data_IF_845316695667
#
_entry.id   IF_845316695667
#
_cell.length_a   1.000
_cell.length_b   1.000
_cell.length_c   1.000
_cell.angle_alpha   90.00
_cell.angle_beta   90.00
_cell.angle_gamma   90.00
#
_symmetry.space_group_name_H-M   'P 1'
#
loop_
_entity.id
_entity.type
_entity.pdbx_description
1 polymer ?
#
# COMPACT_ATOMS: atom_id res chain seq x y z
N UNK A 1 1.33 15.69 2.02
CA UNK A 1 0.66 14.92 1.74
C UNK A 1 1.69 14.00 2.37
N UNK A 2 1.64 12.21 2.55
CA UNK A 2 2.30 11.66 2.81
C UNK A 2 2.43 10.40 2.01
N UNK A 3 3.50 9.57 1.44
CA UNK A 3 3.69 8.27 0.34
C UNK A 3 3.16 7.42 0.74
N UNK A 4 2.56 6.34 0.91
CA UNK A 4 1.68 5.43 1.51
C UNK A 4 2.58 4.05 1.12
N UNK A 5 3.64 4.20 -0.32
CA UNK A 5 3.87 3.22 -0.93
C UNK A 5 5.21 3.01 -1.28
N UNK A 6 5.90 3.72 -0.13
CA UNK A 6 7.34 3.84 -0.73
C UNK A 6 7.39 2.89 0.14
N UNK A 7 9.28 2.42 -0.75
CA UNK A 7 9.95 1.34 -0.30
C UNK A 7 10.85 1.30 -0.28
N UNK A 8 12.37 0.45 0.58
CA UNK A 8 13.13 0.54 0.51
C UNK A 8 14.46 -0.59 0.38
N UNK A 9 15.57 -1.28 0.36
CA UNK A 9 15.82 -2.13 0.09
C UNK A 9 15.91 -2.88 -1.43
N UNK A 10 17.49 -3.88 -1.58
CA UNK A 10 16.98 -4.40 -3.20
C UNK A 10 16.20 -5.09 -3.41
N UNK A 11 15.99 -4.76 -4.86
CA UNK A 11 14.35 -5.74 -5.56
C UNK A 11 15.14 -7.07 -6.07
N UNK A 12 14.42 -8.02 -5.77
CA UNK A 12 15.41 -9.25 -6.13
C UNK A 12 15.43 -9.81 -7.83
N UNK A 13 14.37 -9.08 -8.25
CA UNK A 13 13.96 -9.39 -9.76
C UNK A 13 15.40 -8.41 -11.09
N UNK A 14 15.57 -7.14 -10.26
CA UNK A 14 16.53 -6.33 -11.38
C UNK A 14 17.16 -5.26 -9.88
N UNK A 15 18.23 -4.65 -10.77
CA UNK A 15 18.69 -3.46 -9.98
C UNK A 15 17.80 -2.37 -9.73
N UNK A 16 17.34 -1.83 -8.71
CA UNK A 16 16.97 -0.67 -8.51
C UNK A 16 17.97 0.32 -7.93
N UNK A 17 18.37 2.10 -8.46
CA UNK A 17 19.07 2.70 -8.15
C UNK A 17 18.55 3.44 -6.90
N UNK A 18 19.46 3.32 -6.13
CA UNK A 18 19.30 4.51 -4.77
C UNK A 18 18.00 3.67 -3.78
N UNK A 19 18.52 2.63 -3.47
CA UNK A 19 16.83 1.94 -2.37
C UNK A 19 17.05 2.25 -1.23
N UNK A 20 17.53 2.86 -0.77
CA UNK A 20 18.06 3.14 0.80
C UNK A 20 17.48 4.88 1.08
N UNK A 21 17.17 4.92 2.52
CA UNK A 21 16.25 5.40 3.30
C UNK A 21 16.86 7.27 2.81
N UNK A 22 17.87 7.51 3.30
CA UNK A 22 18.47 8.78 2.87
C UNK A 22 18.40 9.80 1.18
N UNK A 23 17.71 8.42 0.13
CA UNK A 23 17.94 9.12 -0.75
C UNK A 23 16.17 8.82 -1.01
N UNK A 24 15.53 8.30 -0.29
CA UNK A 24 13.68 8.47 -0.12
C UNK A 24 13.55 9.63 0.19
N UNK A 25 14.17 10.44 1.66
CA UNK A 25 13.68 11.84 1.99
C UNK A 25 14.45 12.31 1.02
N UNK A 26 15.76 12.88 0.54
CA UNK A 26 15.78 13.50 -0.88
C UNK A 26 14.66 13.52 -1.46
N UNK A 27 13.97 12.72 -2.16
CA UNK A 27 13.05 12.36 -2.96
C UNK A 27 11.60 13.07 -2.46
N UNK A 28 11.44 12.61 -0.98
CA UNK A 28 9.91 13.35 -0.43
C UNK A 28 10.36 14.66 -0.16
N UNK A 29 11.63 14.97 -0.08
CA UNK A 29 11.51 16.50 -0.04
C UNK A 29 11.39 17.21 -1.26
N UNK A 30 11.91 16.82 -2.59
CA UNK A 30 12.08 17.62 -3.69
C UNK A 30 10.64 17.28 -4.46
N UNK A 31 9.52 16.16 -4.21
CA UNK A 31 8.27 16.11 -4.23
C UNK A 31 7.86 16.68 -3.56
N UNK A 32 7.48 17.32 -2.02
CA UNK A 32 6.96 18.41 -1.57
C UNK A 32 5.95 17.71 -0.12
N UNK A 33 6.65 16.41 -0.03
CA UNK A 33 5.81 14.82 0.66
C UNK A 33 6.09 15.23 2.07
N UNK A 34 5.61 15.03 2.64
CA UNK A 34 6.38 15.19 4.64
C UNK A 34 6.48 14.15 5.00
N UNK A 35 6.43 13.06 4.39
CA UNK A 35 6.77 11.67 4.78
C UNK A 35 6.23 10.69 3.86
N UNK A 36 6.96 8.86 4.75
CA UNK A 36 6.18 7.79 4.11
C UNK A 36 5.67 7.08 4.67
N UNK A 37 5.38 6.02 4.26
CA UNK A 37 4.99 4.54 4.86
C UNK A 37 5.50 3.54 4.23
N UNK A 38 6.98 3.10 4.77
CA UNK A 38 7.75 2.32 4.53
C UNK A 38 8.30 0.93 4.46
N UNK A 39 7.84 0.19 3.36
CA UNK A 39 8.22 -1.22 3.73
C UNK A 39 9.56 -1.79 2.92
N UNK A 40 10.02 -2.53 3.44
CA UNK A 40 10.95 -3.41 3.15
C UNK A 40 11.22 -4.64 1.72
N UNK A 41 11.83 -4.00 0.39
CA UNK A 41 11.27 -5.03 -0.65
C UNK A 41 12.18 -6.40 -0.18
N UNK A 42 12.93 -6.22 0.12
CA UNK A 42 13.27 -7.93 0.12
C UNK A 42 12.32 -9.38 1.01
N UNK A 43 11.80 -8.34 1.62
CA UNK A 43 10.83 -9.25 2.88
C UNK A 43 9.57 -9.98 2.01
N UNK A 44 9.37 -9.31 1.03
CA UNK A 44 8.13 -9.52 0.70
C UNK A 44 8.18 -11.50 -0.15
N UNK A 45 9.41 -11.65 -0.43
CA UNK A 45 9.63 -12.65 -0.80
C UNK A 45 10.54 -13.67 0.16
N UNK A 46 10.69 -13.31 1.34
CA UNK A 46 11.19 -14.25 2.27
C UNK A 46 9.76 -14.94 2.81
N UNK A 47 10.31 -16.14 3.41
CA UNK A 47 9.26 -17.20 3.92
C UNK A 47 8.60 -16.35 5.28
N UNK A 48 9.86 -16.30 5.97
CA UNK A 48 10.09 -15.59 7.56
C UNK A 48 10.05 -13.96 7.23
N UNK A 49 9.33 -12.97 7.59
CA UNK A 49 9.38 -11.62 7.08
C UNK A 49 9.89 -11.02 8.69
N UNK A 50 10.12 -11.87 10.06
CA UNK A 50 10.70 -11.09 10.98
C UNK A 50 11.86 -10.54 10.78
N UNK A 51 13.42 -10.95 10.30
CA UNK A 51 14.39 -10.69 9.98
C UNK A 51 14.57 -9.33 8.95
N UNK A 52 13.71 -9.21 8.39
CA UNK A 52 12.87 -8.16 7.13
C UNK A 52 12.57 -7.09 7.93
N UNK A 53 11.56 -7.32 8.84
CA UNK A 53 11.19 -6.21 9.57
C UNK A 53 11.80 -5.77 10.64
N UNK A 54 12.72 -6.48 11.43
CA UNK A 54 14.37 -6.22 12.13
C UNK A 54 15.06 -5.17 11.29
N UNK A 55 15.46 -5.54 10.08
CA UNK A 55 16.09 -4.65 9.13
C UNK A 55 15.39 -3.17 8.93
N UNK A 56 14.06 -3.15 8.08
CA UNK A 56 13.27 -2.00 8.27
C UNK A 56 13.31 -1.05 9.28
N UNK A 57 13.08 -1.60 10.61
CA UNK A 57 13.05 -0.84 12.12
C UNK A 57 14.18 -0.22 11.73
N UNK A 58 15.34 -1.12 11.87
CA UNK A 58 16.80 0.18 12.14
C UNK A 58 17.21 0.99 10.88
N UNK A 59 16.54 0.72 9.94
CA UNK A 59 17.05 1.52 8.62
C UNK A 59 16.34 2.54 8.60
N UNK A 60 14.93 2.82 9.26
CA UNK A 60 14.37 3.65 9.20
C UNK A 60 14.42 4.71 10.96
N UNK A 61 15.18 4.16 11.65
CA UNK A 61 15.43 4.87 12.86
C UNK A 61 16.09 6.10 12.75
N UNK A 62 17.08 6.37 12.20
CA UNK A 62 17.42 7.69 11.81
C UNK A 62 16.41 8.97 10.91
N UNK A 63 15.72 8.49 10.79
CA UNK A 63 14.24 9.28 9.68
C UNK A 63 12.94 9.10 10.47
N UNK A 64 13.11 10.47 11.22
CA UNK A 64 11.53 10.34 11.53
C UNK A 64 10.46 10.63 11.24
N UNK A 65 10.58 10.90 9.33
CA UNK A 65 9.33 11.41 8.40
C UNK A 65 9.15 9.85 7.62
N UNK A 66 10.18 9.35 7.97
CA UNK A 66 9.74 7.62 7.85
C UNK A 66 8.97 7.08 8.68
N UNK A 67 7.97 6.08 8.07
CA UNK A 67 7.47 6.10 9.46
C UNK A 67 7.28 3.72 8.49
N UNK A 68 7.29 3.06 9.45
CA UNK A 68 8.17 1.88 8.76
C UNK A 68 6.36 1.10 9.11
N UNK A 69 6.26 0.30 7.77
CA UNK A 69 4.66 -0.41 7.11
C UNK A 69 5.15 -2.20 7.16
N UNK A 70 5.55 -2.70 8.11
CA UNK A 70 6.08 -3.96 8.13
C UNK A 70 5.50 -4.99 7.88
N UNK A 71 5.37 -6.13 7.67
CA UNK A 71 5.31 -7.11 7.20
C UNK A 71 4.59 -8.32 8.22
N UNK A 72 3.30 -8.79 8.35
CA UNK A 72 2.70 -9.40 9.57
C UNK A 72 1.96 -10.50 8.28
N UNK A 73 3.08 -11.85 8.72
CA UNK A 73 2.26 -13.07 7.51
C UNK A 73 1.47 -14.06 8.77
N UNK A 74 0.19 -13.88 8.48
CA UNK A 74 -0.84 -14.24 9.12
C UNK A 74 -0.75 -16.14 9.34
N UNK A 75 -0.11 -17.18 8.58
CA UNK A 75 0.37 -17.93 8.59
C UNK A 75 1.53 -18.68 9.08
N UNK A 76 2.29 -17.60 9.59
CA UNK A 76 3.40 -17.78 9.76
C UNK A 76 3.29 -18.17 11.33
N UNK A 77 4.07 -18.69 12.36
CA UNK A 77 3.59 -19.50 13.91
C UNK A 77 4.30 -17.81 14.24
N UNK A 78 3.36 -17.43 15.61
CA UNK A 78 3.81 -16.00 16.33
C UNK A 78 3.42 -15.17 15.57
N UNK A 79 2.19 -15.40 14.44
CA UNK A 79 2.14 -13.29 13.80
C UNK A 79 1.52 -13.03 14.72
N UNK A 80 0.56 -12.91 15.54
CA UNK A 80 0.01 -12.02 16.71
C UNK A 80 1.21 -11.36 17.24
N UNK A 81 2.01 -12.10 17.93
CA UNK A 81 3.48 -11.60 18.34
C UNK A 81 3.98 -10.09 17.42
N UNK A 82 4.50 -10.53 15.94
CA UNK A 82 4.69 -9.72 15.53
C UNK A 82 4.06 -8.37 15.57
N UNK A 83 2.76 -8.78 14.84
CA UNK A 83 1.72 -7.82 14.90
C UNK A 83 2.02 -6.90 16.07
N UNK A 84 2.37 -7.43 17.60
CA UNK A 84 2.60 -6.58 18.92
C UNK A 84 3.79 -5.91 18.03
N UNK A 85 4.73 -6.54 18.25
CA UNK A 85 5.65 -6.13 18.08
C UNK A 85 5.67 -4.28 17.04
N UNK A 86 5.32 -4.71 15.97
CA UNK A 86 5.43 -4.16 15.05
C UNK A 86 4.51 -2.31 15.56
N UNK A 87 3.60 -2.74 16.14
CA UNK A 87 2.46 -1.97 16.89
C UNK A 87 3.83 -0.86 18.09
N UNK A 88 4.20 -1.59 18.81
CA UNK A 88 5.32 -1.20 19.73
C UNK A 88 6.43 -0.13 19.46
N UNK A 89 6.64 -0.42 18.26
CA UNK A 89 7.79 -0.23 17.62
C UNK A 89 7.50 1.14 16.77
N UNK A 90 6.14 1.58 16.59
CA UNK A 90 5.57 2.69 15.89
C UNK A 90 5.18 2.50 14.47
N UNK A 91 5.25 1.42 14.20
CA UNK A 91 4.15 1.18 12.74
C UNK A 91 3.43 2.14 12.40
N UNK A 92 3.23 2.34 10.84
CA UNK A 92 2.03 3.62 10.04
C UNK A 92 0.89 2.60 10.48
N UNK A 93 1.26 1.36 9.41
CA UNK A 93 -0.27 0.18 8.65
C UNK A 93 0.67 -0.85 8.36
N UNK A 94 -0.32 -1.80 8.45
CA UNK A 94 0.67 -3.47 8.41
C UNK A 94 0.55 -3.70 6.72
N UNK A 95 1.34 -4.65 6.34
CA UNK A 95 1.80 -4.83 4.98
C UNK A 95 1.20 -6.18 4.82
N UNK A 96 0.29 -6.77 3.94
CA UNK A 96 0.31 -8.32 3.94
C UNK A 96 0.15 -8.77 2.06
N UNK A 97 0.86 -9.76 1.54
CA UNK A 97 0.76 -9.77 0.18
C UNK A 97 0.30 -11.44 -0.08
N UNK A 98 -1.01 -11.35 0.32
CA UNK A 98 -1.21 -12.92 0.11
C UNK A 98 -1.07 -13.69 -1.40
N UNK A 99 -0.84 -13.18 -2.31
CA UNK A 99 -0.53 -13.75 -3.92
C UNK A 99 0.62 -14.08 -3.13
N UNK A 100 1.72 -13.62 -2.82
CA UNK A 100 3.22 -14.06 -2.48
C UNK A 100 3.17 -15.67 -1.49
N UNK A 101 2.14 -15.59 -0.81
CA UNK A 101 1.53 -16.79 0.02
C UNK A 101 1.21 -17.73 -0.36
N UNK A 102 0.49 -17.85 -1.25
CA UNK A 102 -0.72 -18.73 -2.37
C UNK A 102 -1.90 -18.70 -1.30
N UNK A 103 -2.45 -17.44 -0.97
CA UNK A 103 -3.42 -17.63 -0.07
C UNK A 103 -4.46 -16.61 -0.88
N UNK A 104 -5.52 -17.56 -1.24
CA UNK A 104 -7.11 -17.08 -1.90
C UNK A 104 -8.07 -16.01 -1.10
N UNK A 105 -8.95 -15.68 -2.04
CA UNK A 105 -9.49 -14.47 -1.35
C UNK A 105 -10.37 -14.83 -0.14
N UNK A 106 -10.82 -15.84 0.29
CA UNK A 106 -11.23 -16.60 1.60
C UNK A 106 -10.67 -17.34 2.53
N UNK A 107 -9.21 -17.05 2.61
CA UNK A 107 -8.14 -17.51 3.10
C UNK A 107 -8.82 -17.34 4.72
N UNK A 108 -8.55 -17.93 5.77
CA UNK A 108 -9.23 -17.76 7.14
C UNK A 108 -7.77 -16.59 8.12
N UNK A 109 -6.69 -17.44 7.62
CA UNK A 109 -5.57 -16.51 7.84
C UNK A 109 -5.53 -14.98 7.53
N UNK A 110 -5.87 -14.71 6.62
CA UNK A 110 -6.18 -13.09 5.94
C UNK A 110 -6.81 -12.58 6.81
N UNK A 111 -8.06 -13.34 6.59
CA UNK A 111 -9.35 -13.08 7.53
C UNK A 111 -9.11 -12.59 9.25
N UNK A 112 -8.12 -13.39 10.08
CA UNK A 112 -8.09 -13.12 11.49
C UNK A 112 -7.05 -11.83 11.42
N UNK A 113 -6.41 -11.59 10.24
CA UNK A 113 -4.78 -10.62 10.49
C UNK A 113 -6.09 -9.29 10.18
N UNK A 114 -7.24 -9.19 9.39
CA UNK A 114 -7.78 -7.91 8.88
C UNK A 114 -8.40 -7.61 10.35
N UNK A 115 -8.89 -9.11 11.37
CA UNK A 115 -9.72 -8.64 12.24
C UNK A 115 -8.96 -8.19 13.02
N UNK A 116 -7.35 -8.51 13.54
CA UNK A 116 -7.08 -8.61 14.24
C UNK A 116 -6.41 -7.10 14.17
N UNK A 117 -5.63 -6.23 12.72
CA UNK A 117 -5.36 -5.15 12.59
C UNK A 117 -6.70 -3.77 13.00
N UNK A 118 -7.67 -4.44 13.04
CA UNK A 118 -9.05 -3.21 13.16
C UNK A 118 -10.20 -3.50 14.48
N UNK A 119 -9.59 -4.32 15.03
CA UNK A 119 -9.34 -3.98 16.26
C UNK A 119 -8.78 -3.59 17.16
N UNK A 120 -7.45 -3.34 16.89
CA UNK A 120 -6.31 -2.26 16.98
C UNK A 120 -6.59 -1.08 16.24
N UNK A 121 -7.44 -0.77 15.49
CA UNK A 121 -7.25 0.19 14.53
C UNK A 121 -6.30 0.71 13.75
N UNK A 122 -4.86 -0.11 13.24
CA UNK A 122 -4.05 -0.47 12.60
C UNK A 122 -5.06 -0.37 10.78
N UNK A 123 -4.19 0.28 9.80
CA UNK A 123 -4.49 -0.16 8.78
C UNK A 123 -3.90 -1.11 8.18
N UNK A 124 -4.85 -2.04 7.55
CA UNK A 124 -4.02 -2.99 6.32
C UNK A 124 -3.71 -2.61 5.09
N UNK A 125 -2.06 -2.67 4.51
CA UNK A 125 -1.92 -2.35 3.30
C UNK A 125 -1.62 -3.70 2.62
N UNK A 126 -2.53 -3.42 1.30
CA UNK A 126 -2.18 -4.89 0.50
C UNK A 126 -1.47 -4.38 -0.70
N UNK A 127 -0.61 -4.47 -1.44
CA UNK A 127 0.01 -4.70 -2.64
C UNK A 127 -0.45 -5.15 -4.01
N UNK A 128 -1.39 -4.84 -4.75
CA UNK A 128 -1.82 -5.28 -5.93
C UNK A 128 -0.56 -6.22 -6.64
N UNK A 129 0.42 -5.18 -7.35
CA UNK A 129 1.96 -5.40 -8.03
C UNK A 129 2.70 -4.75 -7.51
N UNK A 130 3.88 -5.12 -8.00
CA UNK A 130 4.95 -4.57 -7.62
C UNK A 130 5.83 -3.89 -9.11
N UNK A 131 5.11 -5.00 -10.17
CA UNK A 131 5.92 -4.81 -11.63
C UNK A 131 4.55 -5.02 -12.52
N UNK A 132 4.92 -4.33 -13.69
CA UNK A 132 3.58 -4.54 -14.75
C UNK A 132 4.28 -5.83 -15.61
N UNK A 133 2.68 -6.40 -15.58
CA UNK A 133 2.94 -7.96 -16.24
C UNK A 133 4.09 -8.26 -17.51
N UNK A 134 4.20 -6.95 -18.26
CA UNK A 134 4.96 -7.27 -19.65
C UNK A 134 6.35 -6.90 -19.17
N UNK A 135 6.87 -6.55 -17.68
CA UNK A 135 8.38 -6.09 -17.49
C UNK A 135 8.63 -7.54 -16.42
N UNK A 136 7.66 -8.11 -15.84
CA UNK A 136 7.54 -8.80 -14.49
C UNK A 136 8.90 -9.85 -15.02
N UNK A 137 9.61 -9.97 -13.93
CA UNK A 137 10.47 -11.40 -14.21
C UNK A 137 10.01 -12.48 -14.03
N UNK A 138 10.25 -13.61 -14.92
CA UNK A 138 9.08 -15.09 -15.03
C UNK A 138 9.40 -15.26 -13.81
N UNK A 139 10.68 -15.14 -12.97
CA UNK A 139 11.00 -16.07 -11.26
C UNK A 139 10.37 -15.17 -10.73
N UNK A 140 9.40 -13.90 -10.40
CA UNK A 140 8.27 -13.59 -9.98
C UNK A 140 6.66 -14.10 -10.53
N UNK A 141 6.50 -15.38 -10.01
CA UNK A 141 5.28 -16.53 -9.54
C UNK A 141 3.76 -15.67 -9.04
N UNK A 142 4.02 -14.98 -8.42
CA UNK A 142 2.90 -14.49 -7.88
C UNK A 142 2.18 -13.76 -8.99
N UNK A 143 0.76 -13.64 -8.91
CA UNK A 143 -0.67 -13.19 -9.12
C UNK A 143 -0.54 -11.95 -8.87
N UNK A 144 -0.97 -10.89 -9.70
CA UNK A 144 -1.68 -9.92 -9.21
C UNK A 144 -3.05 -9.97 -8.20
N UNK A 145 -3.29 -9.11 -7.18
CA UNK A 145 -4.02 -9.37 -6.15
C UNK A 145 -5.84 -9.08 -6.72
N UNK A 146 -6.74 -9.69 -6.81
CA UNK A 146 -7.91 -9.43 -7.04
C UNK A 146 -8.92 -8.79 -6.37
N UNK A 147 -9.83 -7.84 -6.97
CA UNK A 147 -10.94 -7.53 -6.61
C UNK A 147 -11.82 -8.25 -5.37
N UNK A 148 -11.72 -9.68 -5.70
CA UNK A 148 -12.48 -10.28 -4.56
C UNK A 148 -11.40 -10.60 -2.98
N UNK A 149 -10.33 -10.55 -3.44
CA UNK A 149 -9.63 -10.47 -1.81
C UNK A 149 -9.93 -9.28 -1.34
N UNK A 150 -9.49 -8.01 -1.98
CA UNK A 150 -10.16 -7.03 -1.04
C UNK A 150 -11.63 -6.91 -0.28
N UNK A 151 -12.53 -7.26 -1.49
CA UNK A 151 -13.75 -7.38 -1.09
C UNK A 151 -14.50 -8.30 0.60
N UNK A 152 -13.49 -9.48 0.17
CA UNK A 152 -13.35 -10.42 1.00
C UNK A 152 -12.69 -10.01 2.84
N UNK A 153 -11.51 -9.05 2.81
CA UNK A 153 -11.10 -8.75 3.50
C UNK A 153 -12.47 -7.33 4.49
N UNK A 154 -12.69 -6.60 3.34
CA UNK A 154 -13.66 -5.40 3.77
C UNK A 154 -15.17 -5.84 4.62
N UNK A 155 -15.15 -7.07 4.19
CA UNK A 155 -16.31 -7.71 5.14
C UNK A 155 -16.14 -8.34 6.35
N UNK A 156 -14.94 -8.20 6.58
CA UNK A 156 -14.59 -9.36 7.14
C UNK A 156 -15.64 -8.52 8.65
N UNK A 157 -14.70 -7.45 8.99
CA UNK A 157 -15.38 -6.76 9.96
C UNK A 157 -15.60 -5.28 9.77
N UNK A 158 -16.67 -4.75 10.86
CA UNK A 158 -16.88 -3.22 10.23
C UNK A 158 -15.81 -1.98 10.71
N UNK A 159 -14.50 -2.97 11.40
CA UNK A 159 -13.61 -2.38 12.30
C UNK A 159 -12.18 -2.36 11.10
N UNK A 160 -12.53 -2.99 10.20
CA UNK A 160 -11.30 -3.33 9.21
C UNK A 160 -11.14 -2.14 8.18
N UNK A 161 -10.24 -1.15 7.84
CA UNK A 161 -9.40 -0.51 7.51
C UNK A 161 -8.48 -1.23 6.21
N UNK A 162 -8.64 -1.02 4.93
CA UNK A 162 -7.68 -1.24 3.96
C UNK A 162 -7.26 -0.06 3.17
N UNK A 163 -6.07 -0.15 2.61
CA UNK A 163 -5.00 0.61 1.67
C UNK A 163 -5.00 -0.15 1.08
N UNK A 164 -5.14 -0.05 -0.31
CA UNK A 164 -4.63 -1.07 -1.29
C UNK A 164 -4.04 -0.28 -2.26
N UNK A 165 -2.82 -0.46 -2.97
CA UNK A 165 -1.78 -0.13 -3.45
C UNK A 165 -1.73 -0.73 -4.79
N UNK A 166 -1.48 -0.14 -5.92
CA UNK A 166 -0.42 -0.78 -7.22
C UNK A 166 -1.84 -1.11 -8.25
N UNK A 167 -3.44 -1.07 -7.70
CA UNK A 167 -4.35 -1.41 -8.57
C UNK A 167 -4.56 -0.54 -9.84
N UNK A 168 -4.83 -1.02 -11.05
CA UNK A 168 -5.47 -0.30 -12.11
C UNK A 168 -6.98 -0.28 -12.14
N UNK A 169 -7.35 0.55 -12.44
CA UNK A 169 -8.35 1.08 -12.75
C UNK A 169 -9.98 0.25 -12.76
N UNK A 170 -9.55 -1.07 -13.79
CA UNK A 170 -10.40 -1.88 -13.33
C UNK A 170 -10.97 -2.68 -12.40
N UNK A 171 -10.06 -3.24 -11.70
CA UNK A 171 -9.88 -3.39 -10.23
C UNK A 171 -10.40 -2.46 -9.03
N UNK A 172 -10.20 -1.57 -9.49
CA UNK A 172 -10.45 -0.59 -8.32
C UNK A 172 -11.82 -0.25 -8.51
N UNK A 173 -12.94 -0.11 -9.69
CA UNK A 173 -14.36 -0.18 -10.15
C UNK A 173 -14.35 -1.50 -9.60
N UNK A 174 -14.21 -2.72 -10.22
CA UNK A 174 -14.81 -3.72 -9.83
C UNK A 174 -14.98 -4.24 -8.26
N UNK A 175 -14.02 -3.57 -7.78
CA UNK A 175 -13.89 -3.70 -5.95
C UNK A 175 -15.50 -2.45 -5.33
N UNK A 176 -14.98 -1.28 -5.64
CA UNK A 176 -15.57 -0.21 -5.34
C UNK A 176 -17.37 -0.68 -5.61
N UNK A 177 -17.49 -0.79 -6.64
CA UNK A 177 -19.15 -0.94 -7.04
C UNK A 177 -19.53 -2.70 -6.35
N UNK A 178 -18.75 -3.23 -5.97
CA UNK A 178 -18.83 -4.58 -5.68
C UNK A 178 -19.03 -4.83 -4.06
N UNK A 179 -18.94 -3.40 -2.86
CA UNK A 179 -18.88 -3.27 -2.20
C UNK A 179 -20.30 -2.38 -1.71
N UNK A 180 -21.03 -2.13 -0.38
CA UNK A 180 -21.52 -1.39 0.08
C UNK A 180 -21.02 -0.04 0.29
N UNK A 181 -21.67 0.70 0.39
CA UNK A 181 -20.89 2.68 0.45
C UNK A 181 -20.48 2.37 2.14
N UNK A 182 -21.16 1.71 3.31
CA UNK A 182 -20.17 1.23 4.57
C UNK A 182 -18.97 0.63 4.36
N UNK A 183 -18.89 0.15 3.74
CA UNK A 183 -17.71 -1.22 3.14
C UNK A 183 -16.97 -0.10 2.34
N UNK A 184 -17.14 0.96 1.45
CA UNK A 184 -15.94 1.40 0.45
C UNK A 184 -15.70 2.72 1.16
N UNK A 185 -16.19 3.09 2.20
CA UNK A 185 -16.04 3.50 3.37
C UNK A 185 -14.63 3.46 4.09
N UNK A 186 -14.59 2.14 4.06
CA UNK A 186 -13.02 1.88 4.50
C UNK A 186 -11.55 0.94 4.17
N UNK A 187 -12.10 1.61 2.14
CA UNK A 187 -11.12 1.06 1.22
C UNK A 187 -10.48 1.88 0.86
N UNK A 188 -9.43 2.78 0.68
CA UNK A 188 -8.46 3.78 0.08
C UNK A 188 -7.32 3.10 -0.81
N UNK A 189 -7.27 3.65 -2.21
CA UNK A 189 -6.80 3.56 -3.11
C UNK A 189 -5.32 4.53 -3.11
N UNK A 190 -3.97 3.93 -3.70
CA UNK A 190 -3.35 5.10 -4.53
C UNK A 190 -3.69 4.87 -5.80
N UNK A 191 -2.91 5.63 -6.40
CA UNK A 191 -3.15 5.93 -7.70
C UNK A 191 -2.28 5.74 -8.79
N UNK A 192 -0.80 5.54 -8.59
CA UNK A 192 0.41 5.13 -8.82
C UNK A 192 0.36 4.15 -10.78
N UNK A 193 -0.80 3.27 -10.86
CA UNK A 193 -0.78 2.94 -12.04
C UNK A 193 -2.07 3.27 -12.68
N UNK A 194 -2.79 3.80 -12.37
CA UNK A 194 -4.10 4.62 -12.68
C UNK A 194 -3.16 5.93 -13.90
N UNK A 195 -3.90 5.66 -14.69
CA UNK A 195 -3.42 6.46 -15.96
C UNK A 195 -4.47 7.83 -16.37
N UNK A 196 -2.94 8.80 -16.15
CA UNK A 196 -3.68 10.58 -16.98
C UNK A 196 -4.25 10.54 -18.24
N UNK A 197 -4.05 11.60 -18.89
CA UNK A 197 -4.39 11.57 -20.24
C UNK A 197 -3.40 11.08 -21.31
N UNK A 198 -3.90 10.67 -22.05
CA UNK A 198 -5.16 10.79 -23.03
C UNK A 198 -6.58 10.20 -22.15
N UNK A 199 -6.49 9.29 -21.37
CA UNK A 199 -7.81 8.08 -21.46
C UNK A 199 -7.67 8.46 -19.77
N UNK A 200 -7.42 10.04 -19.23
CA UNK A 200 -8.47 10.10 -17.91
C UNK A 200 -8.94 9.69 -16.62
N UNK A 201 -8.42 8.14 -16.46
CA UNK A 201 -8.74 7.60 -15.94
C UNK A 201 -8.77 8.03 -14.39
N UNK A 202 -8.08 8.82 -13.93
CA UNK A 202 -7.56 9.38 -12.62
C UNK A 202 -9.03 10.11 -12.60
N UNK A 203 -9.15 10.93 -13.82
CA UNK A 203 -10.82 12.54 -13.45
C UNK A 203 -11.54 11.47 -12.94
N UNK A 204 -11.37 10.44 -13.96
CA UNK A 204 -12.95 9.45 -14.29
C UNK A 204 -13.38 8.78 -12.83
N UNK A 205 -12.36 8.18 -12.37
CA UNK A 205 -12.26 7.78 -10.97
C UNK A 205 -12.61 8.76 -9.37
N UNK A 206 -12.39 10.22 -10.01
CA UNK A 206 -12.66 11.20 -8.63
C UNK A 206 -13.97 11.47 -8.88
N UNK A 207 -14.67 11.22 -10.16
CA UNK A 207 -16.17 11.51 -10.55
C UNK A 207 -16.90 10.58 -10.15
N UNK A 208 -16.49 9.17 -10.12
CA UNK A 208 -17.30 7.97 -10.06
C UNK A 208 -17.43 7.59 -8.53
N UNK A 209 -16.09 7.62 -7.68
CA UNK A 209 -15.51 6.84 -6.77
C UNK A 209 -15.49 7.76 -5.46
N UNK A 210 -15.04 9.20 -6.10
CA UNK A 210 -14.67 10.06 -5.20
C UNK A 210 -13.34 10.48 -4.54
N UNK A 211 -13.08 11.66 -4.60
CA UNK A 211 -11.22 11.74 -4.36
C UNK A 211 -10.63 11.24 -3.34
N UNK A 212 -11.91 11.29 -2.15
CA UNK A 212 -11.68 11.13 -0.63
C UNK A 212 -11.10 9.64 -0.27
N UNK A 213 -11.38 8.74 -1.57
CA UNK A 213 -11.24 7.65 -1.64
C UNK A 213 -9.32 7.15 -1.93
N UNK A 214 -8.79 8.23 -1.96
CA UNK A 214 -7.72 7.95 -2.65
C UNK A 214 -6.17 8.88 -1.86
N UNK A 215 -5.58 7.73 -1.74
CA UNK A 215 -4.51 8.57 -1.14
C UNK A 215 -3.06 8.45 -1.97
N UNK A 216 -1.92 8.91 -1.71
CA UNK A 216 -0.86 9.17 -2.41
C UNK A 216 -0.07 8.09 -1.73
N UNK A 217 0.20 7.42 -3.18
CA UNK A 217 1.09 6.42 -3.16
C UNK A 217 2.49 6.69 -4.64
N UNK A 218 3.45 6.08 -4.44
CA UNK A 218 4.38 6.60 -5.65
C UNK A 218 5.17 5.00 -6.43
N UNK A 219 5.53 4.53 -4.83
CA UNK A 219 6.07 2.58 -5.25
C UNK A 219 7.40 2.84 -5.63
N UNK A 220 8.16 3.84 -5.00
CA UNK A 220 9.60 4.16 -4.93
C UNK A 220 10.30 3.27 -4.43
N UNK A 221 11.24 2.74 -5.05
CA UNK A 221 12.29 3.02 -6.03
C UNK A 221 11.86 2.10 -7.36
N UNK A 222 10.38 1.30 -7.44
CA UNK A 222 10.11 0.43 -8.39
C UNK A 222 9.45 1.50 -9.23
N UNK A 223 9.21 2.54 -9.52
CA UNK A 223 8.65 3.59 -10.60
C UNK A 223 8.79 4.97 -9.80
N UNK A 224 8.63 5.69 -10.97
CA UNK A 224 9.14 7.23 -10.83
C UNK A 224 8.00 8.26 -9.87
N UNK A 225 8.49 8.63 -8.81
CA UNK A 225 7.69 9.58 -8.13
C UNK A 225 7.20 10.81 -9.14
N UNK A 226 7.31 11.28 -9.92
CA UNK A 226 7.03 12.56 -10.76
C UNK A 226 5.25 11.31 -11.07
N UNK A 227 5.22 10.35 -11.18
CA UNK A 227 3.64 9.63 -12.26
C UNK A 227 2.73 10.33 -11.61
N UNK A 228 2.28 10.05 -10.00
CA UNK A 228 1.18 10.45 -9.49
C UNK A 228 1.23 11.91 -9.40
N UNK A 229 2.07 12.53 -9.12
CA UNK A 229 2.17 13.71 -9.27
C UNK A 229 1.43 14.98 -10.22
N UNK A 230 2.29 14.23 -11.84
CA UNK A 230 1.47 14.30 -12.76
C UNK A 230 0.06 13.83 -13.28
N UNK A 231 -0.17 12.98 -12.72
CA UNK A 231 -1.81 13.14 -12.87
C UNK A 231 -2.40 13.85 -12.34
N UNK A 232 -1.75 14.30 -10.54
CA UNK A 232 -2.96 15.74 -10.22
C UNK A 232 -2.62 16.73 -10.75
N UNK A 233 -1.90 17.14 -11.64
CA UNK A 233 -1.61 18.38 -11.80
C UNK A 233 -2.39 18.38 -13.36
N UNK A 234 -2.42 17.16 -14.28
CA UNK A 234 -3.13 17.47 -15.43
C UNK A 234 -4.98 16.90 -14.91
N UNK A 235 -4.91 17.35 -14.10
CA UNK A 235 -6.67 17.13 -13.79
C UNK A 235 -7.42 18.13 -14.11
N UNK A 236 -8.63 17.62 -14.83
CA UNK A 236 -9.47 18.80 -15.27
C UNK A 236 -9.85 20.04 -13.92
N UNK A 237 -9.79 21.33 -14.65
CA UNK A 237 -9.68 22.20 -14.13
C UNK A 237 -11.26 22.18 -12.74
N UNK A 238 -12.37 21.81 -12.44
CA UNK A 238 -13.33 21.12 -11.96
C UNK A 238 -12.79 20.27 -11.02
N UNK A 239 -11.37 19.69 -11.25
CA UNK A 239 -11.18 18.44 -9.95
C UNK A 239 -9.75 19.22 -9.35
N UNK A 240 -9.67 19.80 -9.67
CA UNK A 240 -7.60 20.37 -9.21
C UNK A 240 -8.32 20.66 -7.67
N UNK A 241 -9.29 21.08 -7.29
CA UNK A 241 -9.58 20.94 -5.67
C UNK A 241 -9.70 20.05 -4.93
N UNK A 242 -9.75 18.94 -6.28
CA UNK A 242 -10.64 17.54 -5.01
C UNK A 242 -9.44 17.36 -4.05
N UNK A 243 -9.80 16.86 -3.10
CA UNK A 243 -9.17 16.40 -1.70
C UNK A 243 -8.98 15.42 -1.71
N UNK A 244 -7.89 14.66 -1.67
CA UNK A 244 -7.32 13.08 -1.59
C UNK A 244 -7.33 12.95 0.13
N UNK A 245 -7.27 11.88 0.61
CA UNK A 245 -7.55 11.73 1.69
C UNK A 245 -5.93 12.07 2.41
N UNK A 246 -5.67 12.55 3.29
CA UNK A 246 -4.36 12.48 3.83
C UNK A 246 -4.09 11.25 4.40
N UNK A 247 -3.11 10.47 4.28
CA UNK A 247 -2.97 8.78 5.23
C UNK A 247 -2.04 9.03 6.17
N UNK A 248 -1.89 10.36 7.14
CA UNK A 248 -1.61 10.94 8.66
C UNK A 248 -2.66 10.63 8.98
N UNK A 249 -4.31 11.13 8.92
CA UNK A 249 -5.22 10.49 9.65
C UNK A 249 -6.06 9.29 9.38
N UNK A 250 -5.10 8.16 8.87
CA UNK A 250 -5.25 6.75 8.63
C UNK A 250 -4.29 5.74 9.39
N UNK A 251 -3.28 6.10 9.68
CA UNK A 251 -2.00 5.96 10.17
C UNK A 251 -2.61 5.77 12.06
N UNK A 252 -1.92 3.95 12.18
CA UNK A 252 -2.55 3.92 13.78
C UNK A 252 -1.17 5.09 14.27
N UNK A 253 -2.07 5.39 15.43
CA UNK A 253 -1.43 6.15 16.37
C UNK A 253 -1.81 5.23 18.00
N UNK A 254 -0.84 5.04 18.96
CA UNK A 254 -0.73 4.60 20.36
C UNK A 254 -1.15 5.51 20.76
#
# INVERSE_FOLDING_TARGET
MIDVAAYVGSYPFRHLPHPDPDVLVRVLEREGLAGAWVGYLPSVWQRDPAPGNTALFAALEPYPTLRPAPIVRPDWPRWEHTLEEALDRGAAAIRAYPMHWGMGPYDPSMRELALACGAVGVPLLLTTRFEDLRQRSPLDVASDLTAAHVRALARADASVRLVVTGAGREMLEETHWGLTPAEQGRVHWDFAWIWGPPEDHLAHLFRTVGAERFVYGTHWPLRLTQNPRANLDLLPAELRDASITDASTLAFRR
#
